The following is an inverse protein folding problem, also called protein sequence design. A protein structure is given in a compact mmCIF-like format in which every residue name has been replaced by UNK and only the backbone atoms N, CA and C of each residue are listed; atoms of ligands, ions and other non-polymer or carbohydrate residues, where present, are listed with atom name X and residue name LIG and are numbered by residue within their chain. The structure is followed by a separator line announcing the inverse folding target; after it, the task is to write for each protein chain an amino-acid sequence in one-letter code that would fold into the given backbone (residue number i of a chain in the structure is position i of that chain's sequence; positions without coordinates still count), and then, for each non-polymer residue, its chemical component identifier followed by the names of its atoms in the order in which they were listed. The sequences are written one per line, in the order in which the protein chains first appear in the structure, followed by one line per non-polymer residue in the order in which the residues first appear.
data_IF_956153054648
#
_entry.id   IF_956153054648
#
_cell.length_a   1.000
_cell.length_b   1.000
_cell.length_c   1.000
_cell.angle_alpha   90.00
_cell.angle_beta   90.00
_cell.angle_gamma   90.00
#
_symmetry.space_group_name_H-M   'P 1'
#
loop_
_entity.id
_entity.type
_entity.pdbx_description
1 polymer ?
#
# COMPACT_ATOMS: atom_id res chain seq x y z
N UNK A 1 -13.75 -20.06 -21.17
CA UNK A 1 -12.59 -19.17 -20.66
C UNK A 1 -13.50 -18.72 -19.05
N UNK A 2 -13.00 -19.57 -18.01
CA UNK A 2 -13.52 -19.15 -16.36
C UNK A 2 -12.56 -18.48 -15.61
N UNK A 3 -11.88 -17.38 -15.94
CA UNK A 3 -10.80 -17.22 -14.80
C UNK A 3 -10.76 -16.57 -13.84
N UNK A 4 -10.92 -17.07 -12.50
CA UNK A 4 -10.89 -16.35 -11.19
C UNK A 4 -10.36 -14.84 -11.68
N UNK A 5 -10.94 -13.81 -11.35
CA UNK A 5 -11.07 -12.13 -11.74
C UNK A 5 -10.63 -11.50 -10.47
N UNK A 6 -9.35 -12.15 -10.24
CA UNK A 6 -8.22 -11.52 -8.79
C UNK A 6 -6.93 -11.06 -9.58
N UNK A 7 -6.45 -10.08 -8.96
CA UNK A 7 -4.98 -9.86 -8.40
C UNK A 7 -4.56 -9.71 -6.89
N UNK A 8 -3.86 -11.20 -6.92
CA UNK A 8 -3.50 -11.62 -5.68
C UNK A 8 -1.80 -11.27 -5.43
N UNK A 9 -1.75 -10.74 -4.04
CA UNK A 9 -0.03 -10.28 -3.04
C UNK A 9 -0.53 -11.60 -2.06
N UNK A 10 0.89 -12.43 -2.36
CA UNK A 10 1.31 -13.59 -1.33
C UNK A 10 2.36 -12.79 -0.51
N UNK A 11 2.03 -13.10 0.58
CA UNK A 11 3.38 -12.55 1.48
C UNK A 11 3.73 -12.99 2.72
N UNK A 12 4.63 -13.40 3.14
CA UNK A 12 4.61 -14.74 4.33
C UNK A 12 6.51 -14.77 4.51
N UNK A 13 7.02 -16.19 4.96
CA UNK A 13 8.09 -16.33 5.07
C UNK A 13 8.66 -17.88 4.66
N UNK A 14 9.10 -18.14 3.62
CA UNK A 14 9.75 -19.22 2.97
C UNK A 14 11.00 -19.30 2.99
N UNK A 15 11.20 -21.06 3.61
CA UNK A 15 12.54 -21.04 4.02
C UNK A 15 13.63 -20.33 5.02
N UNK A 16 12.34 -19.85 6.03
CA UNK A 16 13.14 -18.56 6.76
C UNK A 16 13.78 -16.98 6.54
N UNK A 17 13.46 -17.00 5.06
CA UNK A 17 13.20 -15.72 4.62
C UNK A 17 12.17 -14.80 3.99
N UNK A 18 12.11 -13.71 4.16
CA UNK A 18 10.68 -13.05 3.60
C UNK A 18 10.53 -13.46 1.82
N UNK A 19 9.13 -13.92 1.92
CA UNK A 19 8.80 -14.29 0.47
C UNK A 19 7.29 -13.18 -0.20
N UNK A 20 7.12 -12.57 -0.87
CA UNK A 20 6.43 -11.72 -1.50
C UNK A 20 6.26 -11.51 -3.11
N UNK A 21 4.68 -12.29 -3.61
CA UNK A 21 5.14 -12.00 -4.92
C UNK A 21 3.48 -12.03 -5.29
N UNK A 22 3.39 -11.50 -6.67
CA UNK A 22 2.29 -11.57 -7.45
C UNK A 22 1.68 -12.54 -7.95
N UNK A 23 0.28 -12.81 -8.42
CA UNK A 23 -0.60 -13.46 -9.36
C UNK A 23 -1.43 -13.01 -10.25
N UNK A 24 -2.13 -12.92 -11.04
CA UNK A 24 -3.74 -12.18 -11.65
C UNK A 24 -4.42 -13.52 -12.37
N UNK A 25 -5.31 -12.91 -12.64
CA UNK A 25 -6.51 -13.74 -13.58
C UNK A 25 -5.76 -14.31 -15.12
N UNK A 26 -4.21 -13.74 -14.92
CA UNK A 26 -3.92 -13.84 -16.61
C UNK A 26 -2.99 -15.16 -16.51
N UNK A 27 -2.46 -15.23 -14.91
CA UNK A 27 -1.57 -16.16 -14.53
C UNK A 27 -0.58 -15.36 -14.33
N UNK A 28 -0.24 -14.12 -15.00
CA UNK A 28 0.88 -13.35 -15.01
C UNK A 28 1.73 -13.46 -13.20
N UNK A 29 3.07 -13.64 -12.98
CA UNK A 29 3.71 -14.05 -11.96
C UNK A 29 4.99 -12.91 -12.15
N UNK A 30 5.28 -12.36 -10.95
CA UNK A 30 6.90 -11.28 -10.53
C UNK A 30 6.22 -11.34 -9.46
N UNK A 31 7.91 -10.88 -8.94
CA UNK A 31 8.03 -10.40 -7.06
C UNK A 31 9.03 -9.51 -7.07
N UNK A 32 8.66 -8.32 -6.22
CA UNK A 32 9.91 -6.94 -6.22
C UNK A 32 9.62 -6.77 -4.67
N UNK A 33 10.67 -5.91 -3.84
CA UNK A 33 10.28 -5.50 -2.56
C UNK A 33 9.48 -4.70 -2.22
N UNK A 34 8.76 -4.25 -3.39
CA UNK A 34 7.58 -3.85 -3.40
C UNK A 34 6.60 -4.33 -3.91
N UNK A 35 5.19 -4.48 -3.85
CA UNK A 35 4.06 -4.93 -4.75
C UNK A 35 2.91 -4.27 -4.29
N UNK A 36 2.13 -4.03 -5.05
CA UNK A 36 0.64 -3.25 -5.31
C UNK A 36 -0.35 -3.80 -5.88
N UNK A 37 -1.29 -3.84 -6.12
CA UNK A 37 -2.12 -4.22 -7.15
C UNK A 37 -3.57 -2.87 -7.59
N UNK A 38 -4.00 -3.13 -8.56
CA UNK A 38 -5.03 -1.99 -8.92
C UNK A 38 -4.41 -0.61 -8.84
N UNK A 39 -5.40 0.40 -8.07
CA UNK A 39 -5.04 1.76 -7.92
C UNK A 39 -3.25 1.66 -7.30
N UNK A 40 -3.26 0.52 -6.39
CA UNK A 40 -1.94 0.84 -5.21
C UNK A 40 -0.49 1.20 -6.61
N UNK A 41 -0.30 0.15 -7.43
CA UNK A 41 0.22 0.17 -8.60
C UNK A 41 0.52 1.39 -9.22
N UNK A 42 -0.35 2.39 -9.02
CA UNK A 42 0.18 3.64 -9.54
C UNK A 42 0.15 4.78 -8.21
N UNK A 43 -0.21 4.93 -7.45
CA UNK A 43 -0.19 5.74 -6.60
C UNK A 43 1.02 5.22 -5.54
N UNK A 44 0.75 4.04 -4.84
CA UNK A 44 1.28 3.46 -3.41
C UNK A 44 2.98 2.78 -3.56
N UNK A 45 2.96 2.27 -5.01
CA UNK A 45 4.55 1.80 -5.36
C UNK A 45 5.14 3.28 -5.75
N UNK A 46 5.06 4.08 -5.76
CA UNK A 46 5.92 5.10 -6.11
C UNK A 46 6.55 5.67 -4.92
N UNK A 47 5.48 5.61 -3.75
CA UNK A 47 5.77 6.07 -2.42
C UNK A 47 6.66 5.00 -1.54
N UNK A 48 6.33 3.93 -1.84
CA UNK A 48 7.38 2.76 -1.11
C UNK A 48 8.31 2.37 -1.95
N UNK A 49 9.04 3.00 -3.03
CA UNK A 49 10.05 3.31 -3.54
C UNK A 49 11.11 3.82 -3.02
N UNK A 50 10.39 4.71 -2.53
CA UNK A 50 11.16 5.68 -1.90
C UNK A 50 11.70 5.46 -0.67
N UNK A 51 11.23 4.57 -0.18
CA UNK A 51 11.82 3.79 0.90
C UNK A 51 12.71 2.51 0.33
N UNK A 52 11.93 2.07 -0.46
CA UNK A 52 12.90 0.50 -1.40
C UNK A 52 13.04 0.70 -2.68
N UNK A 53 14.13 1.08 -2.83
CA UNK A 53 14.29 1.68 -4.42
C UNK A 53 15.09 0.24 -5.21
N UNK A 54 15.77 -0.18 -4.46
CA UNK A 54 16.57 -2.02 -5.31
C UNK A 54 16.32 -3.08 -4.29
N UNK A 55 16.27 -4.19 -4.72
CA UNK A 55 16.55 -5.13 -4.28
C UNK A 55 17.91 -5.11 -3.07
N UNK A 56 16.89 -5.50 -2.15
CA UNK A 56 18.08 -5.37 -1.13
C UNK A 56 17.78 -4.27 0.04
N UNK A 57 17.43 -3.19 -0.46
CA UNK A 57 17.16 -2.08 0.51
C UNK A 57 15.69 -2.62 1.79
N UNK A 58 15.36 -3.48 1.28
CA UNK A 58 14.47 -3.87 2.28
C UNK A 58 14.97 -4.34 3.14
N UNK A 59 16.34 -4.87 3.41
CA UNK A 59 16.78 -5.39 4.73
C UNK A 59 17.42 -3.93 5.72
N UNK A 60 17.22 -2.93 4.87
CA UNK A 60 17.87 -1.57 5.55
C UNK A 60 16.44 -1.06 6.43
N UNK A 61 15.11 -1.33 6.42
CA UNK A 61 13.88 -0.82 6.22
C UNK A 61 13.67 -1.54 7.77
N UNK A 62 13.49 -0.69 9.35
CA UNK A 62 12.81 -1.54 10.08
C UNK A 62 11.34 -1.83 9.87
N UNK A 63 10.14 -2.40 10.78
CA UNK A 63 8.88 -2.91 11.34
C UNK A 63 7.90 -1.28 10.84
N UNK A 64 8.92 -0.34 11.68
CA UNK A 64 8.42 0.87 11.83
C UNK A 64 8.00 1.69 11.08
N UNK A 65 9.37 2.25 10.01
CA UNK A 65 9.39 3.05 8.77
C UNK A 65 8.48 1.62 7.75
N UNK A 66 8.28 0.24 7.66
CA UNK A 66 7.73 0.43 6.77
C UNK A 66 6.23 0.61 6.91
N UNK A 67 5.57 0.20 8.63
CA UNK A 67 4.65 0.23 8.73
C UNK A 67 3.93 2.15 8.34
N UNK A 68 5.19 2.67 9.11
CA UNK A 68 4.91 4.30 8.73
C UNK A 68 4.57 4.77 7.07
N UNK A 69 5.24 3.66 5.85
CA UNK A 69 5.36 4.00 5.01
C UNK A 69 3.76 3.35 4.47
N UNK A 70 3.52 2.46 4.73
CA UNK A 70 2.07 1.49 4.51
C UNK A 70 1.10 2.43 5.03
N UNK A 71 0.70 3.03 5.90
CA UNK A 71 -0.50 4.29 6.73
C UNK A 71 -0.46 5.46 5.86
N UNK A 72 0.96 5.79 5.34
CA UNK A 72 1.26 7.09 4.08
C UNK A 72 0.40 6.34 2.87
N UNK A 73 0.02 5.39 2.18
CA UNK A 73 -0.25 5.10 1.06
C UNK A 73 -1.54 4.96 1.35
N UNK A 74 -2.09 3.90 1.88
CA UNK A 74 -3.43 4.04 2.54
C UNK A 74 -4.23 5.45 2.73
N UNK A 75 -3.56 6.19 3.63
CA UNK A 75 -4.01 7.92 3.29
C UNK A 75 -4.38 8.31 1.72
N UNK A 76 -3.01 8.36 1.17
CA UNK A 76 -2.90 9.07 -0.02
C UNK A 76 -3.90 8.13 -1.12
N UNK A 77 -4.01 6.61 -0.88
CA UNK A 77 -5.43 6.26 -1.57
C UNK A 77 -6.24 6.67 -1.55
N UNK A 78 -6.85 7.13 -0.37
CA UNK A 78 -8.15 7.38 0.39
C UNK A 78 -8.35 8.55 -0.26
N UNK A 79 -7.54 9.31 -0.59
CA UNK A 79 -7.76 10.68 -1.25
C UNK A 79 -7.97 10.85 -2.71
N UNK A 80 -7.65 9.56 -3.08
CA UNK A 80 -7.58 9.83 -4.94
C UNK A 80 -8.22 8.18 -5.78
N UNK A 81 -8.24 7.52 -4.29
CA UNK A 81 -9.34 6.19 -4.98
C UNK A 81 -10.84 6.33 -4.98
N UNK A 82 -11.75 6.72 -6.06
CA UNK A 82 -13.32 6.70 -5.65
C UNK A 82 -13.56 5.46 -4.98
N UNK A 83 -13.02 4.52 -4.99
CA UNK A 83 -13.36 3.26 -4.83
C UNK A 83 -13.10 2.54 -3.15
N UNK A 84 -12.11 3.75 -2.65
CA UNK A 84 -11.63 3.84 -1.23
C UNK A 84 -12.46 3.65 -0.14
N UNK A 85 -12.30 3.11 0.86
CA UNK A 85 -12.84 3.83 1.95
C UNK A 85 -11.19 4.08 3.41
N UNK A 86 -11.87 4.54 4.04
CA UNK A 86 -10.60 5.04 5.02
C UNK A 86 -9.94 3.75 6.36
N UNK A 87 -11.30 2.78 6.42
CA UNK A 87 -10.81 2.02 7.25
C UNK A 87 -10.15 0.59 6.78
N UNK A 88 -9.06 0.21 7.20
CA UNK A 88 -8.37 -1.27 6.23
C UNK A 88 -7.78 -2.23 7.57
N UNK A 89 -7.51 -3.06 7.10
CA UNK A 89 -6.44 -3.90 8.09
C UNK A 89 -5.15 -4.12 7.60
N UNK A 90 -4.17 -4.47 9.02
CA UNK A 90 -2.46 -4.60 8.51
C UNK A 90 -1.94 -5.77 9.00
N UNK A 91 -1.45 -6.66 8.17
CA UNK A 91 -0.77 -7.69 8.56
C UNK A 91 0.24 -7.46 8.69
N UNK A 92 1.03 -7.79 9.69
CA UNK A 92 2.77 -8.00 9.91
C UNK A 92 3.23 -9.21 9.99
N UNK A 93 4.02 -9.88 9.11
CA UNK A 93 4.30 -11.12 9.25
C UNK A 93 5.78 -11.45 9.74
N UNK A 94 6.63 -12.02 10.98
CA UNK A 94 7.94 -11.64 11.49
C UNK A 94 8.27 -13.23 11.77
N UNK A 95 9.26 -13.69 11.20
CA UNK A 95 9.96 -15.01 11.71
C UNK A 95 9.55 -15.40 12.95
N UNK A 96 10.23 -14.17 14.14
CA UNK A 96 9.40 -14.39 15.32
C UNK A 96 8.27 -14.61 16.31
N UNK A 97 7.39 -13.66 15.29
CA UNK A 97 6.42 -13.65 16.24
C UNK A 97 4.77 -13.94 15.25
N UNK A 98 5.24 -14.53 13.79
CA UNK A 98 4.62 -15.33 13.02
C UNK A 98 3.40 -14.49 12.29
N UNK A 99 2.26 -14.27 11.81
CA UNK A 99 1.69 -13.59 11.85
C UNK A 99 0.85 -12.53 12.71
N UNK A 100 0.96 -11.38 12.85
CA UNK A 100 0.27 -10.45 13.36
C UNK A 100 -1.10 -9.71 12.67
N UNK A 101 -2.29 -9.27 12.97
CA UNK A 101 -3.11 -8.62 11.96
C UNK A 101 -3.88 -7.71 13.27
N UNK A 102 -3.85 -6.50 12.63
CA UNK A 102 -4.62 -5.25 12.97
C UNK A 102 -5.25 -5.10 12.23
N UNK A 103 -6.90 -4.97 13.17
CA UNK A 103 -8.28 -4.65 12.16
C UNK A 103 -8.44 -3.16 12.58
N UNK A 104 -9.76 -2.98 11.74
CA UNK A 104 -10.44 -1.42 11.92
C UNK A 104 -9.62 -0.06 12.21
N UNK A 105 -8.71 -0.38 11.75
CA UNK A 105 -7.36 0.69 11.74
C UNK A 105 -7.95 1.60 10.56
N UNK A 106 -7.90 3.32 10.51
CA UNK A 106 -8.44 3.90 9.80
C UNK A 106 -7.27 5.27 9.66
N UNK A 107 -7.58 6.03 8.51
CA UNK A 107 -6.74 6.87 7.67
C UNK A 107 -6.83 8.18 9.01
N UNK A 108 -5.50 8.11 9.63
CA UNK A 108 -5.62 9.69 10.50
C UNK A 108 -4.41 10.49 9.81
N UNK A 109 -4.19 11.99 10.61
CA UNK A 109 -3.74 13.14 10.31
C UNK A 109 -3.76 13.18 8.59
N UNK A 110 -5.39 13.46 8.17
CA UNK A 110 -5.87 14.09 7.02
C UNK A 110 -5.60 15.41 6.82
N UNK A 111 -5.01 15.86 5.53
CA UNK A 111 -5.50 17.26 5.65
C UNK A 111 -6.22 18.06 4.51
N UNK A 112 -7.14 18.46 5.05
CA UNK A 112 -8.65 19.02 4.62
C UNK A 112 -8.95 20.49 4.80
N UNK A 113 -8.33 21.26 6.17
CA UNK A 113 -8.23 22.74 6.15
C UNK A 113 -7.94 23.29 4.90
N UNK A 114 -7.05 23.01 3.86
CA UNK A 114 -6.69 24.08 2.59
C UNK A 114 -8.02 24.17 1.99
N UNK A 115 -8.88 23.12 2.14
CA UNK A 115 -10.33 23.30 1.09
C UNK A 115 -10.89 24.62 1.43
N UNK A 116 -11.08 25.00 2.35
CA UNK A 116 -11.81 26.68 2.76
C UNK A 116 -11.28 27.77 2.10
N UNK A 117 -9.91 27.27 1.90
CA UNK A 117 -9.28 28.53 1.08
C UNK A 117 -9.39 28.59 -1.35
N UNK A 118 -9.94 27.09 -1.46
CA UNK A 118 -10.27 27.39 -2.59
C UNK A 118 -11.71 27.48 -3.20
N UNK A 119 -11.98 28.71 -4.01
CA UNK A 119 -13.11 29.38 -4.31
C UNK A 119 -12.97 29.43 -6.18
N UNK A 120 -14.30 29.11 -6.72
CA UNK A 120 -14.06 28.93 -7.87
C UNK A 120 -13.21 27.77 -8.87
N UNK A 121 -13.09 28.02 -10.56
CA UNK A 121 -12.14 27.24 -11.04
C UNK A 121 -11.09 28.19 -11.94
N UNK A 122 -10.92 29.34 -11.60
CA UNK A 122 -10.19 30.36 -12.69
C UNK A 122 -10.54 31.61 -12.14
N UNK A 123 -11.55 32.83 -12.29
CA UNK A 123 -11.38 34.09 -12.02
C UNK A 123 -12.29 34.74 -11.12
N UNK A 124 -13.23 33.64 -10.58
CA UNK A 124 -13.80 34.39 -8.89
C UNK A 124 -12.43 34.60 -7.90
N UNK A 125 -13.11 35.94 -6.94
CA UNK A 125 -12.31 36.34 -5.96
C UNK A 125 -12.75 36.25 -4.86
N UNK A 126 -13.88 36.16 -5.20
CA UNK A 126 -14.89 35.87 -3.54
C UNK A 126 -16.27 35.07 -3.78
#
# INVERSE_FOLDING_TARGET
MDPLWNSVLVAGFDNGEPFLSYVDLLGVTYSAPTLATGFGSYLAIPLLRKLVDKEGDEKLVNEQQARAAIDECMKVLFYRDARSIDKYSVATITKESGVRIEKDLRCEDMSWKFAKDIRGYGTQRE
#
